data_IF_079679078803
#
_entry.id   IF_079679078803
#
_cell.length_a   1.000
_cell.length_b   1.000
_cell.length_c   1.000
_cell.angle_alpha   90.00
_cell.angle_beta   90.00
_cell.angle_gamma   90.00
#
_symmetry.space_group_name_H-M   'P 1'
#
loop_
_entity.id
_entity.type
_entity.pdbx_description
1 polymer ?
#
# COMPACT_ATOMS: atom_id res chain seq x y z
N UNK A 1 9.69 8.57 -0.33
CA UNK A 1 9.11 7.88 -1.18
C UNK A 1 7.44 7.53 -1.19
N UNK A 2 6.82 7.94 -2.29
CA UNK A 2 4.79 7.78 -2.30
C UNK A 2 4.78 6.22 -3.01
N UNK A 3 3.38 6.06 -2.76
CA UNK A 3 2.75 4.80 -3.18
C UNK A 3 2.14 5.08 -3.88
N UNK A 4 2.02 6.60 -4.86
CA UNK A 4 1.32 6.59 -6.28
C UNK A 4 1.26 5.79 -7.80
N UNK A 5 2.58 4.39 -7.13
CA UNK A 5 2.98 3.54 -8.30
C UNK A 5 1.53 2.58 -8.61
N UNK A 6 0.63 2.44 -7.10
CA UNK A 6 -0.57 1.92 -6.86
C UNK A 6 -1.94 2.80 -7.50
N UNK A 7 -1.61 3.05 -9.09
CA UNK A 7 -2.63 3.79 -9.49
C UNK A 7 -4.32 2.69 -9.70
N UNK A 8 -4.92 3.14 -8.59
CA UNK A 8 -6.25 2.87 -8.35
C UNK A 8 -7.28 3.35 -9.37
N UNK A 9 -7.09 3.97 -10.42
CA UNK A 9 -7.94 4.56 -11.45
C UNK A 9 -7.28 4.09 -13.06
N UNK A 10 -5.83 3.51 -12.95
CA UNK A 10 -5.42 2.81 -13.81
C UNK A 10 -6.29 1.48 -14.71
N UNK A 11 -6.73 0.93 -15.49
CA UNK A 11 -7.46 0.01 -16.22
C UNK A 11 -6.40 -1.08 -16.02
N UNK A 12 -5.00 -1.04 -16.27
CA UNK A 12 -3.82 -2.17 -16.45
C UNK A 12 -3.62 -2.88 -14.68
N UNK A 13 -3.62 -1.59 -14.06
CA UNK A 13 -3.67 -2.30 -12.61
C UNK A 13 -4.93 -2.34 -12.60
N UNK A 14 -6.12 -2.74 -12.46
CA UNK A 14 -7.08 -3.25 -12.37
C UNK A 14 -7.39 -4.67 -12.73
N UNK A 15 -6.80 -4.77 -14.10
CA UNK A 15 -6.29 -6.21 -14.42
C UNK A 15 -5.35 -6.75 -14.04
N UNK A 16 -4.35 -6.42 -13.92
CA UNK A 16 -3.26 -7.29 -13.08
C UNK A 16 -2.24 -6.36 -12.26
N UNK A 17 -3.33 -6.16 -10.60
CA UNK A 17 -2.10 -5.37 -9.96
C UNK A 17 -1.19 -5.77 -8.85
N UNK A 18 -0.88 -7.13 -9.17
CA UNK A 18 0.58 -7.86 -8.88
C UNK A 18 1.96 -7.38 -8.94
N UNK A 19 2.45 -6.92 -10.68
CA UNK A 19 3.38 -6.10 -10.60
C UNK A 19 3.46 -5.10 -10.04
N UNK A 20 2.37 -4.15 -9.58
CA UNK A 20 2.45 -2.78 -9.49
C UNK A 20 3.07 -2.72 -7.81
N UNK A 21 2.16 -3.93 -6.77
CA UNK A 21 2.46 -4.40 -5.92
C UNK A 21 4.46 -4.85 -5.98
N UNK A 22 4.69 -5.46 -6.61
CA UNK A 22 6.28 -5.79 -6.60
C UNK A 22 7.15 -4.69 -6.60
N UNK A 23 6.86 -4.10 -7.78
CA UNK A 23 7.33 -2.77 -7.71
C UNK A 23 7.55 -1.60 -6.72
N UNK A 24 6.15 -1.52 -6.39
CA UNK A 24 5.84 -1.22 -4.64
C UNK A 24 6.63 -1.28 -3.24
N UNK A 25 7.18 -2.99 -3.57
CA UNK A 25 7.76 -3.18 -2.47
C UNK A 25 8.85 -3.04 -2.56
N UNK A 26 9.73 -2.97 -3.33
CA UNK A 26 11.18 -3.11 -3.82
C UNK A 26 11.39 -1.65 -3.60
N UNK A 27 10.62 -0.51 -4.24
CA UNK A 27 11.05 0.74 -3.86
C UNK A 27 10.69 1.07 -2.80
N UNK A 28 9.41 1.33 -2.54
CA UNK A 28 8.86 1.86 -0.96
C UNK A 28 8.01 0.97 0.18
N UNK A 29 8.39 -0.02 0.39
CA UNK A 29 7.09 -0.94 1.27
C UNK A 29 6.32 -0.30 2.04
N UNK A 30 6.43 0.57 2.81
CA UNK A 30 5.72 1.65 3.30
C UNK A 30 5.72 2.70 2.97
N UNK A 31 4.71 3.35 2.58
CA UNK A 31 4.72 4.78 1.97
C UNK A 31 3.47 5.75 2.16
N UNK A 32 3.43 6.88 2.56
CA UNK A 32 2.25 7.33 1.81
C UNK A 32 1.59 7.65 0.46
N UNK A 33 0.47 7.25 0.02
CA UNK A 33 -0.33 7.32 -1.07
C UNK A 33 -1.24 8.62 -1.17
N UNK A 34 -0.69 9.36 -1.90
CA UNK A 34 -1.50 10.51 -2.30
C UNK A 34 -3.28 10.24 -2.69
N UNK A 35 -3.49 9.77 -3.91
CA UNK A 35 -5.39 9.28 -3.88
C UNK A 35 -6.00 8.90 -2.44
N UNK A 36 -5.27 7.61 -1.61
CA UNK A 36 -5.71 7.44 -0.51
C UNK A 36 -5.66 8.12 1.16
N UNK A 37 -4.98 9.43 0.63
CA UNK A 37 -4.78 9.80 2.02
C UNK A 37 -4.33 9.04 2.95
N UNK A 38 -3.57 8.31 2.91
CA UNK A 38 -3.18 6.89 3.85
C UNK A 38 -1.77 6.59 3.47
N UNK A 39 -1.43 5.70 4.57
CA UNK A 39 -0.11 5.12 4.74
C UNK A 39 -0.66 3.80 4.00
N UNK A 40 0.35 2.96 3.30
CA UNK A 40 -0.05 1.84 2.69
C UNK A 40 1.10 0.96 3.16
N UNK A 41 1.22 -0.34 3.42
CA UNK A 41 2.13 -0.68 3.47
C UNK A 41 1.90 -2.22 2.58
N UNK A 42 2.75 -2.60 2.05
CA UNK A 42 2.73 -4.15 1.09
C UNK A 42 3.64 -4.84 1.15
N UNK A 43 4.91 -5.32 2.02
CA UNK A 43 5.01 -6.21 2.44
C UNK A 43 4.77 -6.96 3.59
N UNK A 44 4.85 -8.01 3.30
CA UNK A 44 4.36 -9.10 4.78
C UNK A 44 5.11 -8.68 5.84
N UNK A 45 6.36 -7.70 6.43
CA UNK A 45 6.27 -7.56 7.39
C UNK A 45 5.73 -6.34 7.78
N UNK A 46 5.45 -5.29 6.98
CA UNK A 46 4.93 -4.01 7.43
C UNK A 46 3.24 -4.41 7.75
N UNK A 47 2.57 -4.92 6.51
CA UNK A 47 1.47 -5.50 6.45
C UNK A 47 0.76 -6.42 8.41
N UNK A 48 1.77 -7.02 8.62
CA UNK A 48 1.63 -7.96 9.61
C UNK A 48 1.90 -6.85 11.19
N UNK A 49 2.77 -6.12 10.77
CA UNK A 49 2.74 -5.03 11.86
C UNK A 49 1.56 -4.08 11.84
N UNK A 50 0.97 -3.24 11.37
CA UNK A 50 0.38 -2.81 10.78
C UNK A 50 -1.62 -3.14 11.79
N UNK A 51 -1.36 -5.10 10.91
CA UNK A 51 -2.64 -5.65 11.43
C UNK A 51 -2.93 -5.89 12.89
N UNK A 52 -1.82 -6.16 13.48
CA UNK A 52 -1.25 -6.29 14.71
C UNK A 52 -0.86 -5.19 15.83
N UNK A 53 -0.88 -3.88 15.62
CA UNK A 53 -0.73 -2.86 16.05
C UNK A 53 -2.52 -2.37 16.50
N UNK A 54 -2.70 -2.66 17.57
CA UNK A 54 -4.18 -2.28 18.76
C UNK A 54 -4.46 -0.58 18.37
N UNK A 55 -3.65 0.45 18.41
CA UNK A 55 -3.41 1.52 18.51
C UNK A 55 -4.04 1.96 17.13
N UNK A 56 -3.89 1.14 15.56
CA UNK A 56 -4.12 1.22 14.29
C UNK A 56 -5.92 0.44 13.91
N UNK A 57 -6.52 -0.66 15.07
CA UNK A 57 -7.75 -0.91 14.95
C UNK A 57 -8.76 -0.39 15.25
N UNK A 58 -8.39 1.02 16.17
CA UNK A 58 -9.85 1.47 16.22
C UNK A 58 -9.95 2.56 15.47
N UNK A 59 -10.81 2.45 14.48
CA UNK A 59 -11.71 3.28 13.24
C UNK A 59 -13.06 2.89 13.36
N UNK A 60 -13.73 4.23 13.61
CA UNK A 60 -14.76 4.44 14.37
C UNK A 60 -15.84 4.45 13.50
#
# INVERSE_FOLDING_TARGET
MSADILDFADPAFLDDPYPAFARQREAAPFAWHEGLQAFVATSHQHVSAVLRDRRLGRIF
#
